data_IF_099796879168
#
_entry.id   IF_099796879168
#
_cell.length_a   1.000
_cell.length_b   1.000
_cell.length_c   1.000
_cell.angle_alpha   90.00
_cell.angle_beta   90.00
_cell.angle_gamma   90.00
#
_symmetry.space_group_name_H-M   'P 1'
#
loop_
_entity.id
_entity.type
_entity.pdbx_description
1 polymer ?
#
# COMPACT_ATOMS: atom_id res chain seq x y z
N UNK A 1 -9.58 -11.23 18.08
CA UNK A 1 -10.18 -11.87 16.87
C UNK A 1 -9.91 -11.00 15.26
N UNK A 2 -9.50 -11.52 14.24
CA UNK A 2 -8.96 -11.18 13.08
C UNK A 2 -10.28 -10.23 11.70
N UNK A 3 -9.99 -9.31 11.30
CA UNK A 3 -11.33 -9.10 10.31
C UNK A 3 -10.16 -8.90 9.03
N UNK A 4 -11.41 -8.93 8.26
CA UNK A 4 -10.66 -9.48 6.96
C UNK A 4 -11.73 -7.84 5.83
N UNK A 5 -10.94 -7.25 5.20
CA UNK A 5 -11.28 -6.71 4.20
C UNK A 5 -10.65 -6.92 3.07
N UNK A 6 -11.93 -7.34 1.81
CA UNK A 6 -11.75 -7.59 0.71
C UNK A 6 -12.09 -6.41 -0.42
N UNK A 7 -10.87 -6.01 -0.95
CA UNK A 7 -10.65 -4.78 -2.42
C UNK A 7 -10.84 -5.96 -3.48
N UNK A 8 -11.86 -6.06 -4.49
CA UNK A 8 -12.00 -6.74 -5.23
C UNK A 8 -11.84 -5.45 -6.61
N UNK A 9 -11.12 -5.94 -7.79
CA UNK A 9 -11.15 -4.67 -8.96
C UNK A 9 -12.55 -4.65 -9.34
N UNK A 10 -13.09 -3.92 -10.00
CA UNK A 10 -14.21 -3.69 -10.20
C UNK A 10 -14.41 -4.34 -12.29
N UNK A 11 -12.80 -4.57 -12.55
CA UNK A 11 -13.19 -5.26 -14.13
C UNK A 11 -13.16 -6.95 -13.61
N UNK A 12 -13.26 -7.36 -12.83
CA UNK A 12 -13.75 -9.01 -12.51
C UNK A 12 -14.84 -9.15 -13.10
N UNK A 13 -15.08 -10.86 -13.37
CA UNK A 13 -16.68 -10.98 -14.15
C UNK A 13 -18.07 -10.74 -12.53
N UNK A 14 -18.87 -10.43 -13.22
CA UNK A 14 -19.80 -10.20 -12.59
C UNK A 14 -20.19 -11.39 -11.37
N UNK A 15 -19.74 -12.50 -11.84
CA UNK A 15 -19.95 -13.73 -11.65
C UNK A 15 -18.36 -13.62 -10.30
N UNK A 16 -17.33 -13.32 -10.69
CA UNK A 16 -16.50 -13.42 -9.71
C UNK A 16 -16.83 -12.44 -8.50
N UNK A 17 -17.37 -11.30 -8.97
CA UNK A 17 -17.75 -10.49 -7.59
C UNK A 17 -18.55 -11.03 -6.68
N UNK A 18 -19.63 -11.88 -7.40
CA UNK A 18 -20.95 -12.70 -6.91
C UNK A 18 -20.59 -13.32 -5.91
N UNK A 19 -19.53 -14.13 -6.59
CA UNK A 19 -18.63 -15.41 -5.63
C UNK A 19 -18.32 -14.98 -4.32
N UNK A 20 -17.46 -13.58 -4.29
CA UNK A 20 -16.58 -13.07 -3.10
C UNK A 20 -17.85 -12.85 -2.09
N UNK A 21 -18.37 -11.98 -2.43
CA UNK A 21 -19.72 -11.16 -1.65
C UNK A 21 -20.33 -12.81 -1.09
N UNK A 22 -20.66 -14.24 -1.59
CA UNK A 22 -21.31 -15.27 -1.10
C UNK A 22 -20.34 -15.72 0.05
N UNK A 23 -18.82 -15.74 -0.16
CA UNK A 23 -17.73 -16.68 0.17
C UNK A 23 -17.64 -15.19 1.94
N UNK A 24 -17.87 -14.09 1.34
CA UNK A 24 -17.83 -13.28 2.48
C UNK A 24 -18.95 -13.20 3.78
N UNK A 25 -19.81 -13.19 2.65
CA UNK A 25 -21.30 -13.56 4.14
C UNK A 25 -21.45 -14.76 4.58
N UNK A 26 -20.51 -15.78 4.51
CA UNK A 26 -20.57 -16.67 5.24
C UNK A 26 -19.24 -16.93 6.55
N UNK A 27 -18.86 -15.78 6.66
CA UNK A 27 -18.01 -15.25 7.54
C UNK A 27 -18.21 -14.06 8.12
N UNK A 28 -18.34 -13.64 9.72
CA UNK A 28 -18.99 -12.51 10.18
C UNK A 28 -17.98 -11.73 10.36
N UNK A 29 -16.72 -11.88 10.21
CA UNK A 29 -15.69 -10.90 9.97
C UNK A 29 -14.86 -10.83 8.61
N UNK A 30 -15.41 -11.16 7.62
CA UNK A 30 -15.28 -10.76 6.46
C UNK A 30 -16.07 -10.17 5.88
N UNK A 31 -15.79 -8.75 5.07
CA UNK A 31 -16.61 -8.23 4.32
C UNK A 31 -15.46 -7.51 3.08
N UNK A 32 -16.81 -7.14 1.27
CA UNK A 32 -16.24 -6.64 1.23
C UNK A 32 -16.06 -5.21 0.90
N UNK A 33 -14.90 -4.14 0.51
CA UNK A 33 -15.17 -2.94 0.63
C UNK A 33 -16.20 -2.15 -0.15
N UNK A 34 -16.87 -1.53 0.87
CA UNK A 34 -17.86 -0.39 0.36
C UNK A 34 -17.44 0.53 -0.90
N UNK A 35 -16.48 0.63 -1.11
CA UNK A 35 -15.87 0.97 -2.26
C UNK A 35 -14.80 0.33 -3.07
N UNK A 36 -15.18 -0.02 -4.52
CA UNK A 36 -14.33 -0.90 -5.49
C UNK A 36 -13.22 0.29 -6.66
N UNK A 37 -11.94 -0.04 -6.82
CA UNK A 37 -11.32 1.05 -7.69
C UNK A 37 -11.53 -0.19 -8.84
N UNK A 38 -11.28 0.76 -10.09
CA UNK A 38 -10.68 0.19 -11.68
C UNK A 38 -9.35 -0.03 -11.25
N UNK A 39 -8.60 -0.75 -11.03
CA UNK A 39 -7.24 -0.84 -10.18
C UNK A 39 -6.50 -0.91 -12.06
N UNK A 40 -5.91 0.53 -12.08
CA UNK A 40 -4.28 0.71 -13.01
C UNK A 40 -3.25 0.58 -12.28
N UNK A 41 -2.68 -0.65 -13.21
CA UNK A 41 -1.22 -0.31 -12.86
C UNK A 41 -0.16 0.98 -12.87
N UNK A 42 0.69 1.07 -11.41
CA UNK A 42 1.21 1.91 -11.26
C UNK A 42 0.47 3.30 -10.65
N UNK A 43 -0.89 3.36 -10.98
CA UNK A 43 -1.77 4.42 -11.01
C UNK A 43 -2.58 4.39 -9.10
N UNK A 44 -2.90 5.25 -8.85
CA UNK A 44 -3.20 6.17 -7.62
C UNK A 44 -4.42 5.30 -7.09
N UNK A 45 -5.11 4.22 -7.89
CA UNK A 45 -6.42 3.50 -7.28
C UNK A 45 -5.56 2.12 -7.25
N UNK A 46 -4.43 1.98 -7.26
CA UNK A 46 -4.13 0.55 -6.21
C UNK A 46 -3.77 1.07 -4.76
N UNK A 47 -3.76 2.40 -4.51
CA UNK A 47 -3.42 3.13 -3.16
C UNK A 47 -4.40 3.40 -2.50
N UNK A 48 -6.01 3.92 -3.82
CA UNK A 48 -7.19 4.00 -2.54
C UNK A 48 -7.54 2.69 -2.16
N UNK A 49 -7.80 1.30 -2.97
CA UNK A 49 -8.29 0.07 -2.60
C UNK A 49 -7.81 0.03 -1.48
N UNK A 50 -6.53 0.06 -0.92
CA UNK A 50 -6.17 0.05 0.30
C UNK A 50 -6.99 1.16 1.77
N UNK A 51 -6.93 2.17 1.11
CA UNK A 51 -7.45 3.36 1.84
C UNK A 51 -9.33 3.14 2.27
N UNK A 52 -9.85 2.51 1.52
CA UNK A 52 -11.22 2.27 1.47
C UNK A 52 -11.46 0.73 2.37
N UNK A 53 -10.52 0.24 1.71
CA UNK A 53 -10.02 -0.85 3.37
C UNK A 53 -10.13 -0.44 4.81
N UNK A 54 -9.29 0.43 4.42
CA UNK A 54 -9.06 0.92 5.89
C UNK A 54 -10.03 2.11 6.87
N UNK A 55 -10.72 2.70 5.76
CA UNK A 55 -11.84 3.93 5.96
C UNK A 55 -12.88 2.29 7.11
N UNK A 56 -13.18 1.01 6.10
CA UNK A 56 -14.14 0.67 6.41
C UNK A 56 -14.14 -0.34 7.26
N UNK A 57 -12.56 -1.13 7.62
CA UNK A 57 -11.76 -1.38 8.86
C UNK A 57 -12.11 -0.77 10.05
N UNK A 58 -12.08 0.25 10.37
CA UNK A 58 -11.93 1.56 11.30
C UNK A 58 -13.46 1.48 12.22
N UNK A 59 -14.71 1.44 11.18
CA UNK A 59 -15.88 1.55 11.43
C UNK A 59 -16.43 -0.33 11.84
N UNK A 60 -15.45 -0.92 11.83
CA UNK A 60 -15.81 -2.42 12.24
C UNK A 60 -16.21 -2.78 14.00
N UNK A 61 -16.87 -3.09 13.97
CA UNK A 61 -16.99 -3.19 16.05
C UNK A 61 -15.92 -3.87 16.14
N UNK A 62 -14.70 -4.65 15.51
CA UNK A 62 -13.80 -5.19 16.39
C UNK A 62 -12.84 -4.04 16.80
N UNK A 63 -12.16 -3.72 17.39
CA UNK A 63 -11.01 -2.67 17.95
C UNK A 63 -9.80 -3.66 17.56
N UNK A 64 -9.58 -3.99 16.33
CA UNK A 64 -7.78 -3.98 15.68
C UNK A 64 -6.71 -3.36 16.07
N UNK A 65 -5.51 -3.46 16.24
CA UNK A 65 -4.49 -2.87 16.60
C UNK A 65 -3.32 -2.58 15.53
N UNK A 66 -3.70 -4.07 14.59
CA UNK A 66 -2.61 -3.75 12.92
C UNK A 66 -3.77 -3.82 12.09
N UNK A 67 -3.15 -3.38 10.97
CA UNK A 67 -3.69 -3.83 9.33
C UNK A 67 -3.15 -4.40 9.14
N UNK A 68 -2.53 -5.80 8.44
CA UNK A 68 -1.38 -5.66 7.04
C UNK A 68 -2.44 -5.35 5.75
N UNK A 69 -2.05 -5.11 4.58
CA UNK A 69 -2.32 -4.94 3.63
C UNK A 69 -1.59 -6.00 2.59
N UNK A 70 -2.51 -6.70 1.61
CA UNK A 70 -1.70 -8.05 0.99
C UNK A 70 -2.56 -8.28 -0.32
N UNK A 71 -1.68 -8.10 -1.34
CA UNK A 71 -2.16 -9.15 -2.78
C UNK A 71 -2.80 -10.24 -2.47
N UNK A 72 -4.04 -10.74 -3.46
CA UNK A 72 -4.21 -12.00 -3.58
C UNK A 72 -3.01 -13.11 -4.04
N UNK A 73 -2.06 -12.35 -4.50
CA UNK A 73 -0.71 -13.24 -5.01
C UNK A 73 0.25 -14.24 -3.95
N UNK A 74 0.22 -12.99 -2.52
CA UNK A 74 0.69 -13.39 -1.45
C UNK A 74 0.21 -14.60 -0.59
N UNK A 75 1.36 -14.93 -0.08
CA UNK A 75 0.67 -16.26 1.02
C UNK A 75 1.35 -15.75 1.84
N UNK A 76 1.10 -16.14 3.65
CA UNK A 76 1.82 -16.30 4.97
C UNK A 76 3.13 -17.01 5.24
N UNK A 77 3.86 -16.94 5.35
CA UNK A 77 5.17 -17.31 6.07
C UNK A 77 5.04 -18.13 7.32
N UNK A 78 4.24 -17.05 8.03
CA UNK A 78 4.22 -17.31 9.57
C UNK A 78 2.53 -17.61 9.71
N UNK A 79 2.40 -18.53 10.61
CA UNK A 79 1.48 -19.18 11.33
C UNK A 79 0.38 -17.27 12.23
N UNK A 80 -0.54 -17.59 12.48
CA UNK A 80 -1.59 -16.10 13.09
C UNK A 80 -0.60 -16.14 14.87
N UNK A 81 -0.03 -17.58 15.22
CA UNK A 81 0.35 -17.11 16.52
C UNK A 81 1.70 -16.56 16.79
N UNK A 82 2.02 -16.53 15.61
CA UNK A 82 3.70 -15.88 15.13
C UNK A 82 3.44 -14.81 14.77
N UNK A 83 2.06 -14.29 13.77
CA UNK A 83 2.08 -12.73 13.19
C UNK A 83 1.98 -12.22 14.66
N UNK A 84 1.17 -12.40 15.62
CA UNK A 84 0.86 -11.26 16.61
C UNK A 84 1.86 -11.45 17.80
N UNK A 85 2.56 -12.40 17.62
CA UNK A 85 3.86 -12.36 18.67
C UNK A 85 4.92 -11.11 17.71
N UNK A 86 5.17 -11.39 16.42
CA UNK A 86 5.83 -10.32 15.80
C UNK A 86 5.08 -8.65 16.36
N UNK A 87 4.16 -8.95 15.83
CA UNK A 87 3.34 -7.30 15.74
C UNK A 87 3.50 -6.77 17.42
N UNK A 88 3.32 -7.86 18.70
CA UNK A 88 3.26 -7.45 20.07
C UNK A 88 4.65 -7.10 20.10
N UNK A 89 6.10 -7.71 19.50
CA UNK A 89 6.99 -6.81 19.52
C UNK A 89 7.69 -5.40 19.16
N UNK A 90 6.66 -5.18 17.85
CA UNK A 90 6.87 -3.98 16.99
C UNK A 90 5.94 -2.81 18.22
N UNK A 91 5.35 -2.95 19.30
CA UNK A 91 5.09 -2.39 20.74
C UNK A 91 4.58 -1.33 20.12
N UNK A 92 3.38 -1.17 19.17
CA UNK A 92 3.31 0.18 18.49
C UNK A 92 3.63 0.79 17.41
N UNK A 93 4.78 0.37 16.88
CA UNK A 93 5.32 0.99 15.28
C UNK A 93 5.06 -0.05 14.58
N UNK A 94 4.86 0.95 13.24
CA UNK A 94 4.02 0.48 11.72
C UNK A 94 5.52 -0.53 11.36
N UNK A 95 5.55 -1.15 10.75
CA UNK A 95 6.41 -1.81 9.73
C UNK A 95 6.34 -1.39 8.32
N UNK A 96 7.03 -0.76 7.80
CA UNK A 96 7.03 -0.24 6.49
C UNK A 96 8.63 -0.03 6.25
N UNK A 97 8.98 -0.57 4.61
CA UNK A 97 10.16 -0.56 4.22
C UNK A 97 10.51 1.53 4.16
N UNK A 98 11.66 1.33 4.10
CA UNK A 98 12.30 2.78 3.96
C UNK A 98 13.44 2.80 3.01
N UNK A 99 13.34 3.80 1.97
CA UNK A 99 14.62 3.55 0.74
C UNK A 99 14.92 5.37 0.55
N UNK A 100 15.64 5.53 0.62
CA UNK A 100 16.10 6.94 0.48
C UNK A 100 17.04 6.86 -0.52
N UNK A 101 17.76 8.34 -1.17
CA UNK A 101 18.78 8.45 -2.13
C UNK A 101 17.99 8.07 -3.78
N UNK A 102 19.26 7.68 -4.02
CA UNK A 102 18.62 7.57 -5.65
C UNK A 102 17.36 6.44 -6.03
N UNK A 103 18.18 5.42 -5.33
CA UNK A 103 17.30 4.20 -5.05
C UNK A 103 15.46 4.21 -5.55
N UNK A 104 15.43 6.03 -4.89
CA UNK A 104 14.05 6.01 -4.86
C UNK A 104 13.53 6.63 -5.84
N UNK A 105 13.98 6.31 -7.31
CA UNK A 105 13.64 6.84 -8.94
C UNK A 105 12.90 8.13 -8.59
N UNK A 106 13.67 9.14 -8.42
CA UNK A 106 12.94 10.79 -8.23
C UNK A 106 12.01 10.92 -9.78
N UNK A 107 12.24 10.30 -10.80
CA UNK A 107 11.41 10.64 -11.70
C UNK A 107 10.07 10.24 -11.75
N UNK A 108 9.83 9.10 -11.14
CA UNK A 108 8.47 8.75 -10.93
C UNK A 108 7.58 10.01 -10.26
N UNK A 109 8.26 10.87 -9.36
CA UNK A 109 7.18 11.84 -8.46
C UNK A 109 7.83 13.15 -8.63
N UNK A 110 8.92 13.84 -9.51
CA UNK A 110 9.39 15.16 -9.86
C UNK A 110 8.38 14.92 -11.48
N UNK A 111 8.10 14.33 -12.08
CA UNK A 111 7.25 14.57 -13.18
C UNK A 111 6.12 14.26 -13.36
N UNK A 112 5.18 14.80 -14.03
CA UNK A 112 3.46 14.41 -13.76
C UNK A 112 2.91 13.54 -15.28
N UNK A 113 2.60 12.36 -14.17
CA UNK A 113 1.93 11.18 -15.07
C UNK A 113 0.58 11.49 -15.34
N UNK A 114 -0.01 10.70 -16.62
CA UNK A 114 -1.19 11.06 -17.23
C UNK A 114 -2.06 9.65 -17.59
N UNK A 115 -3.08 9.24 -17.48
CA UNK A 115 -4.00 7.81 -17.49
C UNK A 115 -4.18 8.48 -18.93
N UNK A 116 -4.11 7.46 -19.98
CA UNK A 116 -4.31 7.11 -21.14
C UNK A 116 -4.80 5.98 -21.43
N UNK A 117 -6.14 6.06 -22.24
CA UNK A 117 -6.84 5.03 -22.61
C UNK A 117 -6.53 4.63 -23.36
N UNK A 118 -6.22 2.85 -24.49
CA UNK A 118 -5.94 3.02 -25.43
C UNK A 118 -7.49 2.57 -26.32
N UNK A 119 -7.60 3.11 -27.40
CA UNK A 119 -9.15 3.28 -27.55
C UNK A 119 -9.62 1.75 -28.21
N UNK A 120 -8.27 0.51 -28.67
CA UNK A 120 -8.66 -0.47 -28.74
C UNK A 120 -9.31 -1.45 -27.93
N UNK A 121 -8.49 -1.39 -26.46
CA UNK A 121 -8.79 -2.51 -25.69
C UNK A 121 -9.46 -2.28 -24.79
N UNK A 122 -9.78 -0.51 -24.81
CA UNK A 122 -9.93 0.21 -23.43
C UNK A 122 -9.43 0.16 -22.29
N UNK A 123 -8.02 -0.27 -22.11
CA UNK A 123 -6.69 -0.63 -20.88
C UNK A 123 -6.38 0.94 -20.89
N UNK A 124 -5.87 1.51 -19.73
CA UNK A 124 -5.48 2.16 -19.46
C UNK A 124 -4.17 2.41 -18.81
N UNK A 125 -3.28 2.95 -18.82
CA UNK A 125 -1.81 3.00 -18.53
C UNK A 125 -1.12 4.14 -18.39
N UNK A 126 -0.58 4.43 -17.27
CA UNK A 126 0.61 5.63 -16.77
C UNK A 126 1.50 6.37 -17.52
N UNK A 127 1.31 7.26 -18.50
CA UNK A 127 2.50 7.53 -19.37
C UNK A 127 3.20 9.18 -18.69
N UNK A 128 4.01 9.35 -18.45
CA UNK A 128 5.06 10.17 -18.39
C UNK A 128 4.84 11.68 -19.25
N UNK A 129 4.48 12.82 -18.37
CA UNK A 129 4.35 14.30 -19.26
C UNK A 129 5.82 14.97 -19.67
N UNK A 130 6.16 16.24 -20.15
CA UNK A 130 7.11 17.11 -20.18
C UNK A 130 6.84 17.85 -19.03
N UNK A 131 6.00 17.74 -18.20
CA UNK A 131 5.36 18.62 -17.19
C UNK A 131 5.91 17.92 -15.34
N UNK A 132 6.86 18.87 -14.84
CA UNK A 132 7.30 18.83 -13.92
C UNK A 132 6.55 19.20 -12.70
N UNK A 133 6.86 18.56 -11.40
CA UNK A 133 6.05 18.10 -10.50
C UNK A 133 6.20 18.88 -9.18
N UNK A 134 5.43 19.60 -8.56
CA UNK A 134 5.82 20.70 -7.63
C UNK A 134 6.13 19.66 -6.37
N UNK A 135 7.16 20.32 -5.27
CA UNK A 135 7.80 19.73 -4.36
C UNK A 135 6.45 18.88 -2.99
N UNK A 136 6.76 17.88 -2.65
CA UNK A 136 5.76 17.48 -1.88
C UNK A 136 5.12 18.78 -0.69
N UNK A 137 3.72 18.68 0.04
CA UNK A 137 3.56 19.63 0.91
C UNK A 137 3.73 19.32 2.10
N UNK A 138 4.34 20.50 2.97
CA UNK A 138 4.89 20.34 4.31
C UNK A 138 6.12 20.31 4.49
N UNK A 139 7.21 20.33 3.38
CA UNK A 139 8.41 20.30 3.26
C UNK A 139 8.60 18.54 3.34
N UNK A 140 7.86 17.90 2.78
CA UNK A 140 8.41 16.35 3.35
C UNK A 140 9.53 16.03 2.43
N UNK A 141 9.83 15.16 2.96
CA UNK A 141 10.95 14.19 2.38
C UNK A 141 10.30 12.98 1.68
N UNK A 142 10.59 12.77 0.67
CA UNK A 142 10.49 11.31 -0.01
C UNK A 142 10.57 9.98 0.60
N UNK A 143 10.20 9.59 1.17
CA UNK A 143 10.74 7.58 1.43
C UNK A 143 9.73 6.91 0.48
N UNK A 144 10.72 6.18 -0.05
CA UNK A 144 10.34 4.94 -1.16
C UNK A 144 9.83 3.76 -0.16
N UNK A 145 8.85 3.08 -0.23
CA UNK A 145 8.60 2.15 0.03
C UNK A 145 8.35 0.84 -0.98
N UNK A 146 7.87 -0.39 0.10
CA UNK A 146 7.08 -1.07 -0.67
C UNK A 146 5.60 -0.78 -0.58
N UNK A 147 4.53 -1.22 -1.60
CA UNK A 147 3.39 -0.91 -1.67
C UNK A 147 2.24 -1.72 -0.30
N UNK A 148 3.33 -2.81 0.58
CA UNK A 148 2.77 -3.49 1.42
C UNK A 148 3.32 -3.27 2.69
N UNK A 149 2.64 -3.76 4.05
CA UNK A 149 3.18 -2.82 5.33
C UNK A 149 2.09 -3.26 6.30
N UNK A 150 2.81 -3.63 7.45
CA UNK A 150 1.84 -3.25 8.65
C UNK A 150 1.73 -1.85 9.31
N UNK A 151 0.35 -1.37 9.59
CA UNK A 151 -0.23 -0.22 10.26
C UNK A 151 -0.75 -0.28 11.45
N UNK A 152 -0.34 0.49 12.31
CA UNK A 152 -0.99 0.49 13.49
C UNK A 152 -2.18 1.18 13.29
N UNK A 153 -3.62 0.95 14.44
CA UNK A 153 -4.71 1.72 14.06
C UNK A 153 -4.65 3.53 13.99
N UNK A 154 -3.45 3.42 14.80
CA UNK A 154 -3.57 5.15 14.65
C UNK A 154 -2.53 5.34 13.36
N UNK A 155 -2.40 4.75 13.36
CA UNK A 155 -1.83 5.22 11.67
C UNK A 155 -2.61 5.40 10.72
N UNK A 156 -3.49 4.52 10.54
CA UNK A 156 -4.82 4.48 9.54
C UNK A 156 -5.66 5.19 9.78
N UNK A 157 -6.19 5.84 11.39
CA UNK A 157 -6.88 6.79 11.44
C UNK A 157 -5.88 8.37 11.06
N UNK A 158 -4.55 8.69 11.30
CA UNK A 158 -3.84 9.71 10.77
C UNK A 158 -4.16 9.57 9.51
N UNK A 159 -4.12 8.79 8.36
CA UNK A 159 -3.79 8.93 7.04
C UNK A 159 -5.51 8.74 6.35
N UNK A 160 -6.62 9.19 6.90
CA UNK A 160 -7.97 9.20 6.66
C UNK A 160 -7.98 10.20 7.32
N UNK A 161 -8.09 10.94 8.44
CA UNK A 161 -8.21 12.20 9.28
C UNK A 161 -7.37 13.49 8.60
N UNK A 162 -5.50 13.25 9.01
CA UNK A 162 -4.62 14.80 9.09
C UNK A 162 -4.52 15.32 7.29
N UNK A 163 -4.41 16.32 7.74
CA UNK A 163 -4.78 17.31 6.71
C UNK A 163 -3.34 17.14 5.90
N UNK A 164 -2.31 17.10 6.79
CA UNK A 164 -1.16 16.65 5.83
C UNK A 164 -0.98 15.76 4.98
N UNK A 165 -1.69 14.12 5.72
CA UNK A 165 -1.63 13.34 4.31
C UNK A 165 -2.60 12.93 3.80
N UNK A 166 -3.81 14.11 3.93
CA UNK A 166 -4.63 14.19 2.39
C UNK A 166 -4.30 15.25 1.69
N UNK A 167 -3.16 16.22 1.96
CA UNK A 167 -2.69 17.33 1.07
C UNK A 167 -1.39 16.60 0.42
N UNK A 168 -0.90 15.18 0.86
CA UNK A 168 -0.05 14.40 0.29
C UNK A 168 -0.79 13.56 -0.52
N UNK A 169 -1.97 12.79 0.12
CA UNK A 169 -2.57 12.01 -1.13
C UNK A 169 -3.30 12.74 -2.37
N UNK A 170 -3.02 14.07 -2.25
CA UNK A 170 -3.93 14.64 -3.27
C UNK A 170 -2.70 15.06 -4.07
N UNK A 171 -1.67 15.24 -3.66
CA UNK A 171 -0.68 15.94 -4.53
C UNK A 171 0.02 14.13 -5.43
N UNK A 172 -0.04 12.67 -4.77
CA UNK A 172 0.32 11.77 -4.99
C UNK A 172 -0.88 11.56 -6.56
N UNK A 173 -1.69 12.15 -6.94
CA UNK A 173 -2.72 11.59 -7.99
C UNK A 173 -1.94 11.58 -9.22
N UNK A 174 -0.77 12.66 -9.13
CA UNK A 174 -0.23 12.64 -10.59
C UNK A 174 1.01 12.20 -11.04
N UNK A 175 1.53 11.06 -9.36
CA UNK A 175 2.80 10.59 -9.31
C UNK A 175 2.58 8.94 -10.23
N UNK A 176 3.77 8.56 -10.76
CA UNK A 176 3.62 7.27 -10.56
C UNK A 176 4.47 6.01 -9.74
N UNK A 177 3.23 4.87 -9.49
CA UNK A 177 3.16 4.35 -8.08
C UNK A 177 3.40 5.02 -6.79
N UNK A 178 2.00 5.51 -6.66
CA UNK A 178 1.86 6.65 -5.28
C UNK A 178 1.82 5.42 -4.21
N UNK A 179 1.39 4.27 -4.21
CA UNK A 179 1.58 3.63 -3.29
C UNK A 179 3.29 2.90 -2.83
N UNK A 180 4.06 3.27 -3.47
CA UNK A 180 5.69 3.22 -3.29
C UNK A 180 6.02 4.13 -2.52
N UNK A 181 5.24 5.28 -2.19
CA UNK A 181 5.70 6.40 -1.69
C UNK A 181 5.22 6.86 -0.50
N UNK A 182 3.94 6.87 -0.34
CA UNK A 182 2.81 7.48 0.25
C UNK A 182 3.01 7.08 2.04
N UNK A 183 3.10 5.79 1.83
CA UNK A 183 3.17 4.72 3.44
C UNK A 183 4.76 5.36 3.56
N UNK A 184 5.74 5.26 2.91
CA UNK A 184 7.17 5.65 3.74
C UNK A 184 7.33 7.35 3.68
N UNK A 185 6.91 8.08 3.03
CA UNK A 185 7.02 9.57 3.13
C UNK A 185 5.90 9.77 4.72
N UNK A 186 4.90 9.05 4.90
CA UNK A 186 4.15 9.75 6.35
C UNK A 186 4.85 9.14 7.53
N UNK A 187 5.51 7.61 7.44
CA UNK A 187 5.96 6.91 8.40
C UNK A 187 7.10 7.48 8.73
N UNK A 188 7.86 8.14 7.82
CA UNK A 188 9.35 8.38 8.15
C UNK A 188 9.35 9.81 8.52
N UNK A 189 8.25 10.94 8.73
CA UNK A 189 8.50 12.15 8.91
C UNK A 189 8.85 12.49 9.93
N UNK A 190 9.91 13.46 10.17
CA UNK A 190 10.16 13.65 11.50
C UNK A 190 9.59 15.00 12.23
N UNK A 191 9.52 15.61 11.25
CA UNK A 191 8.80 16.72 11.46
C UNK A 191 7.06 16.86 12.07
N UNK A 192 6.33 15.97 11.24
CA UNK A 192 5.24 15.85 12.23
C UNK A 192 5.27 14.34 12.34
N UNK A 193 5.46 13.96 12.73
CA UNK A 193 5.25 12.19 13.13
C UNK A 193 3.86 11.83 13.56
N UNK A 194 3.65 10.48 12.23
CA UNK A 194 2.65 9.57 12.32
C UNK A 194 2.63 8.78 13.24
N UNK A 195 1.27 8.15 13.72
CA UNK A 195 1.26 7.00 14.81
C UNK A 195 2.18 5.99 14.45
N UNK A 196 2.80 5.60 15.41
CA UNK A 196 4.00 4.70 15.20
C UNK A 196 5.36 4.60 13.90
N UNK A 197 5.47 6.07 14.21
CA UNK A 197 6.04 6.49 12.65
C UNK A 197 7.67 6.35 13.32
N UNK A 198 8.38 5.83 12.67
CA UNK A 198 10.40 5.54 12.81
C UNK A 198 10.92 6.60 12.72
N UNK A 199 11.27 7.09 13.55
CA UNK A 199 12.39 8.37 13.75
C UNK A 199 13.89 8.31 13.31
N UNK A 200 14.08 6.93 13.04
CA UNK A 200 15.76 6.42 13.14
C UNK A 200 16.13 6.95 11.40
N UNK A 201 17.51 6.21 10.83
CA UNK A 201 17.37 6.69 9.10
C UNK A 201 16.50 5.79 8.52
N UNK A 202 15.95 5.99 7.45
CA UNK A 202 14.67 4.78 6.96
C UNK A 202 15.77 3.51 6.31
N UNK A 203 16.49 3.82 5.38
CA UNK A 203 17.47 2.96 4.93
C UNK A 203 18.36 1.88 5.87
N UNK A 204 18.23 2.24 7.41
CA UNK A 204 18.64 1.08 8.23
C UNK A 204 17.91 0.69 8.52
N UNK A 205 16.33 1.01 8.75
CA UNK A 205 15.57 0.01 9.48
C UNK A 205 15.33 -1.28 8.75
N UNK A 206 15.15 -2.30 9.08
CA UNK A 206 14.94 -4.06 8.77
C UNK A 206 13.11 -3.62 8.73
N UNK A 207 12.88 -4.27 7.74
CA UNK A 207 11.20 -4.43 7.24
C UNK A 207 11.19 -5.72 7.35
N UNK A 208 9.84 -6.56 7.84
CA UNK A 208 9.73 -7.93 8.03
C UNK A 208 8.12 -8.53 7.25
N UNK A 209 7.17 -7.40 6.73
CA UNK A 209 5.96 -8.02 6.17
C UNK A 209 5.96 -8.33 5.08
N UNK A 210 6.97 -7.88 4.11
CA UNK A 210 6.78 -8.87 2.86
C UNK A 210 8.01 -9.32 2.77
N UNK A 211 8.41 -10.30 2.07
CA UNK A 211 9.21 -10.89 1.54
C UNK A 211 8.97 -11.08 0.14
N UNK A 212 10.03 -10.74 -1.11
CA UNK A 212 10.06 -11.15 -1.59
C UNK A 212 11.58 -11.24 -2.74
N UNK A 213 11.42 -12.19 -3.67
CA UNK A 213 12.93 -12.60 -4.36
C UNK A 213 13.20 -11.98 -5.35
N UNK A 214 14.18 -11.02 -5.93
CA UNK A 214 14.30 -10.75 -7.37
C UNK A 214 15.34 -11.19 -7.74
N UNK A 215 15.67 -11.47 -9.27
CA UNK A 215 16.68 -11.80 -9.88
C UNK A 215 18.41 -11.86 -9.87
N UNK A 216 18.60 -10.88 -8.78
CA UNK A 216 19.68 -10.79 -8.52
C UNK A 216 19.86 -10.71 -7.52
N UNK A 217 19.55 -12.18 -6.59
CA UNK A 217 19.59 -12.31 -5.44
C UNK A 217 19.86 -13.59 -6.01
N UNK A 218 20.26 -14.28 -6.85
CA UNK A 218 21.47 -15.62 -7.28
C UNK A 218 20.66 -16.79 -6.99
N UNK A 219 19.44 -17.05 -6.57
CA UNK A 219 18.94 -18.43 -6.03
C UNK A 219 18.58 -19.28 -7.30
N UNK A 220 19.62 -20.62 -7.00
CA UNK A 220 18.71 -21.93 -7.86
C UNK A 220 17.09 -21.65 -8.38
N UNK A 221 16.90 -22.53 -9.34
CA UNK A 221 15.87 -22.65 -9.92
C UNK A 221 14.75 -22.31 -9.67
N UNK A 222 14.41 -20.93 -10.64
CA UNK A 222 13.58 -19.99 -10.30
C UNK A 222 12.95 -19.71 -11.43
N UNK A 223 11.24 -19.46 -11.23
CA UNK A 223 10.69 -19.18 -12.51
C UNK A 223 10.45 -17.39 -11.84
N UNK A 224 10.60 -16.37 -13.25
CA UNK A 224 10.16 -14.94 -12.59
C UNK A 224 9.47 -14.49 -13.52
N UNK A 225 8.43 -13.95 -12.95
CA UNK A 225 7.49 -12.72 -13.47
C UNK A 225 7.36 -11.45 -13.62
N UNK A 226 7.61 -10.46 -14.51
CA UNK A 226 8.05 -9.29 -14.02
C UNK A 226 9.05 -9.02 -13.03
N UNK A 227 10.35 -9.71 -13.18
CA UNK A 227 11.26 -9.59 -11.77
C UNK A 227 11.09 -9.94 -10.44
N UNK A 228 9.77 -10.41 -10.36
CA UNK A 228 9.25 -11.17 -9.12
C UNK A 228 9.46 -12.58 -9.42
N UNK A 229 9.96 -13.49 -8.58
CA UNK A 229 9.92 -14.61 -8.05
C UNK A 229 8.13 -15.20 -7.92
N UNK A 230 8.08 -15.89 -8.90
CA UNK A 230 6.66 -17.09 -8.21
C UNK A 230 6.99 -17.93 -7.70
#
# INVERSE_FOLDING_TARGET
HNVYCLSVDVKVSAEFLRATRRLANCLPNVFVSSRLENVVYAGMSRLMADLHCFQDLLRHPVTWRYVINSPGQQFPLRTNLEIVKILKLLNGTNDILGVTGESRNPERYRTKWNYVANETSGDVRLVPTSVTHEPPPGDLDIVKCSAYGAFTRGFVEFVLENKLAADLLNWSKVVYSPDEIYWGTLNYNVASPAPGGFKGVPAKRKWLTSYSIWPWEHLPCQKFVHQVKK
#
